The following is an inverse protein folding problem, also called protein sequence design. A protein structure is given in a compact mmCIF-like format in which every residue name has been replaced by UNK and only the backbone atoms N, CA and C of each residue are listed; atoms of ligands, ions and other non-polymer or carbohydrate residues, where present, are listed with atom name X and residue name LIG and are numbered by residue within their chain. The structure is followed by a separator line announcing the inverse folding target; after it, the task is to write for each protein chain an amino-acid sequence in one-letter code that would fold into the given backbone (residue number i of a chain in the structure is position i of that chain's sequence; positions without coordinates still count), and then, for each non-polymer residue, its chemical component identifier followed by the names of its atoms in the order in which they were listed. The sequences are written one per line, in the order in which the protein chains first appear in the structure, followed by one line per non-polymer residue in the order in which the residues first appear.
data_IF_258907914089
#
_entry.id   IF_258907914089
#
_cell.length_a   1.000
_cell.length_b   1.000
_cell.length_c   1.000
_cell.angle_alpha   90.00
_cell.angle_beta   90.00
_cell.angle_gamma   90.00
#
_symmetry.space_group_name_H-M   'P 1'
#
loop_
_entity.id
_entity.type
_entity.pdbx_description
1 polymer ?
#
# COMPACT_ATOMS: atom_id res chain seq x y z
N UNK A 1 12.31 -7.99 27.34
CA UNK A 1 11.65 -7.58 26.53
C UNK A 1 9.91 -7.72 26.45
N UNK A 2 9.54 -7.21 25.76
CA UNK A 2 8.07 -6.97 25.76
C UNK A 2 6.99 -7.14 24.64
N UNK A 3 6.23 -7.63 24.39
CA UNK A 3 5.13 -7.50 23.58
C UNK A 3 3.93 -6.68 23.83
N UNK A 4 3.78 -5.99 22.98
CA UNK A 4 3.15 -4.81 23.42
C UNK A 4 1.16 -5.37 23.38
N UNK A 5 0.65 -5.05 24.04
CA UNK A 5 -0.58 -4.86 24.26
C UNK A 5 -1.40 -3.66 23.34
N UNK A 6 -2.52 -3.60 23.48
CA UNK A 6 -3.76 -3.34 22.20
C UNK A 6 -3.55 -0.91 23.23
N UNK A 7 -3.23 -0.81 24.38
CA UNK A 7 -3.31 0.25 25.13
C UNK A 7 -1.86 0.23 24.62
N UNK A 8 -0.70 -0.16 25.19
CA UNK A 8 0.82 0.06 24.69
C UNK A 8 0.95 0.36 23.13
N UNK A 9 0.25 -0.39 21.78
CA UNK A 9 0.20 0.36 21.12
C UNK A 9 -0.28 1.93 20.77
N UNK A 10 -1.29 2.27 21.37
CA UNK A 10 -1.44 3.24 21.13
C UNK A 10 -0.17 4.42 21.49
N UNK A 11 0.33 4.16 22.60
CA UNK A 11 1.71 4.76 22.82
C UNK A 11 2.01 4.91 22.08
N UNK A 12 2.98 4.01 21.94
CA UNK A 12 3.96 3.51 20.86
C UNK A 12 4.16 4.49 19.36
N UNK A 13 2.61 4.19 19.34
CA UNK A 13 2.32 5.13 17.62
C UNK A 13 2.35 6.28 17.90
N UNK A 14 2.44 6.89 18.80
CA UNK A 14 2.72 8.60 19.53
C UNK A 14 4.29 8.67 19.90
N UNK A 15 4.87 7.59 20.30
CA UNK A 15 6.17 7.79 20.64
C UNK A 15 6.78 7.94 19.00
N UNK A 16 6.50 6.89 18.20
CA UNK A 16 7.20 7.17 16.96
C UNK A 16 6.84 8.31 15.64
N UNK A 17 5.85 8.64 15.93
CA UNK A 17 5.22 10.09 15.44
C UNK A 17 6.67 11.08 15.35
N UNK A 18 7.47 11.07 16.66
CA UNK A 18 8.47 11.92 16.83
C UNK A 18 9.40 11.72 15.92
N UNK A 19 9.54 10.50 15.23
CA UNK A 19 11.07 9.73 15.12
C UNK A 19 10.95 9.72 13.71
N UNK A 20 9.70 10.22 12.75
CA UNK A 20 9.30 10.50 11.41
C UNK A 20 10.55 11.49 11.15
N UNK A 21 10.47 11.39 9.48
CA UNK A 21 10.19 10.64 8.67
C UNK A 21 11.13 8.91 8.55
N UNK A 22 11.64 9.14 9.59
CA UNK A 22 12.91 7.36 9.52
C UNK A 22 11.57 6.31 10.36
N UNK A 23 10.77 6.99 10.96
CA UNK A 23 9.75 5.64 11.78
C UNK A 23 8.95 5.53 10.86
N UNK A 24 8.87 6.28 9.44
CA UNK A 24 7.56 6.39 8.78
C UNK A 24 7.21 4.85 8.70
N UNK A 25 7.54 3.37 8.17
CA UNK A 25 7.03 2.53 7.94
C UNK A 25 6.22 1.99 9.49
N UNK A 26 7.14 1.76 10.31
CA UNK A 26 6.35 1.54 11.59
C UNK A 26 5.47 1.90 12.46
N UNK A 27 5.70 3.42 12.00
CA UNK A 27 4.34 4.46 12.43
C UNK A 27 3.08 3.42 11.90
N UNK A 28 3.37 3.67 10.19
CA UNK A 28 2.34 3.24 9.06
C UNK A 28 1.61 2.27 9.96
N UNK A 29 2.41 0.90 9.88
CA UNK A 29 2.14 -0.22 10.82
C UNK A 29 1.14 0.09 12.02
N UNK A 30 1.98 0.86 13.19
CA UNK A 30 0.59 0.57 14.12
C UNK A 30 -0.35 1.40 14.09
N UNK A 31 0.11 2.46 13.36
CA UNK A 31 -1.23 3.46 12.84
C UNK A 31 -2.74 2.58 11.84
N UNK A 32 -1.95 1.54 11.34
CA UNK A 32 -2.88 0.69 11.10
C UNK A 32 -4.53 -0.06 12.27
N UNK A 33 -2.70 -0.58 12.70
CA UNK A 33 -3.56 -1.69 13.61
C UNK A 33 -4.27 -0.83 14.65
N UNK A 34 -4.27 0.13 15.16
CA UNK A 34 -4.40 1.03 15.97
C UNK A 34 -5.85 1.44 15.57
N UNK A 35 -5.67 1.32 14.44
CA UNK A 35 -7.31 1.54 13.63
C UNK A 35 -8.22 0.19 13.45
N UNK A 36 -7.91 -0.61 13.80
CA UNK A 36 -8.62 -2.35 13.18
C UNK A 36 -8.00 -2.82 12.13
N UNK A 37 -7.15 -2.05 11.26
CA UNK A 37 -6.96 -3.19 10.04
C UNK A 37 -6.45 -4.23 10.36
N UNK A 38 -6.66 -5.06 9.44
CA UNK A 38 -6.30 -6.32 9.54
C UNK A 38 -4.15 -6.43 10.01
N UNK A 39 -4.10 -7.57 10.62
CA UNK A 39 -2.62 -7.09 10.43
C UNK A 39 -2.19 -8.90 11.49
N UNK A 40 -1.14 -9.98 10.67
CA UNK A 40 -0.32 -10.70 10.93
C UNK A 40 0.84 -10.71 11.99
N UNK A 41 0.88 -9.34 12.25
CA UNK A 41 2.22 -9.10 13.14
C UNK A 41 2.15 -8.60 14.91
N UNK A 42 2.72 -8.98 15.54
CA UNK A 42 3.25 -8.30 16.74
C UNK A 42 4.28 -7.93 16.92
N UNK A 43 3.39 -7.00 17.85
CA UNK A 43 5.11 -5.99 18.34
C UNK A 43 5.39 -5.96 19.68
N UNK A 44 6.96 -6.12 19.43
CA UNK A 44 8.25 -6.33 20.40
C UNK A 44 9.00 -5.01 20.53
N UNK A 45 9.13 -4.58 21.95
CA UNK A 45 10.70 -3.84 22.32
C UNK A 45 11.35 -4.31 23.22
N UNK A 46 12.62 -3.37 23.39
CA UNK A 46 13.56 -3.82 24.22
C UNK A 46 13.24 -3.79 25.49
N UNK A 47 12.14 -1.90 26.05
CA UNK A 47 11.65 -2.25 27.38
C UNK A 47 10.85 -1.24 27.52
N UNK A 48 9.76 -0.66 28.56
CA UNK A 48 9.10 -0.21 28.36
C UNK A 48 8.85 0.79 29.72
N UNK A 49 8.23 1.95 29.65
CA UNK A 49 7.56 2.46 28.48
C UNK A 49 8.39 3.36 27.59
N UNK A 50 9.75 3.36 27.78
CA UNK A 50 10.70 3.88 27.22
C UNK A 50 12.08 2.81 26.51
N UNK A 51 11.30 2.85 24.87
CA UNK A 51 12.05 1.82 24.08
C UNK A 51 13.24 2.35 22.93
N UNK A 52 14.04 1.77 22.87
CA UNK A 52 14.88 2.26 21.59
C UNK A 52 15.00 1.27 20.51
N UNK A 53 14.27 0.44 20.31
CA UNK A 53 14.11 -0.22 19.29
C UNK A 53 12.70 -1.17 19.39
N UNK A 54 12.06 -0.84 18.16
CA UNK A 54 10.84 -1.54 18.11
C UNK A 54 10.78 -3.07 16.97
N UNK A 55 10.42 -4.03 17.32
CA UNK A 55 10.40 -4.81 15.86
C UNK A 55 8.58 -5.66 15.73
N UNK A 56 8.54 -5.31 14.33
CA UNK A 56 7.14 -6.13 14.37
C UNK A 56 7.33 -7.27 13.46
N UNK A 57 6.90 -8.18 13.80
CA UNK A 57 7.31 -9.73 13.36
C UNK A 57 5.87 -10.63 12.99
N UNK A 58 5.89 -11.90 12.59
CA UNK A 58 5.01 -12.53 12.81
C UNK A 58 4.59 -13.08 14.23
N UNK A 59 3.13 -13.11 13.91
CA UNK A 59 2.42 -13.30 15.19
C UNK A 59 2.42 -15.01 15.04
N UNK A 60 3.21 -15.79 16.68
CA UNK A 60 3.66 -16.88 16.33
C UNK A 60 1.82 -17.74 16.38
N UNK A 61 1.27 -16.91 17.07
CA UNK A 61 -0.57 -17.56 17.75
C UNK A 61 -1.12 -17.31 16.71
N UNK A 62 -1.12 -16.63 15.17
CA UNK A 62 -1.46 -16.30 14.06
C UNK A 62 -1.82 -17.20 13.41
N UNK A 63 -2.56 -18.53 12.72
CA UNK A 63 -2.03 -19.23 11.70
C UNK A 63 -2.22 -18.11 10.35
N UNK A 64 -2.50 -17.52 9.75
CA UNK A 64 -2.61 -16.91 8.76
C UNK A 64 -1.47 -16.47 8.76
N UNK A 65 -0.51 -15.81 9.24
CA UNK A 65 0.88 -15.35 9.66
C UNK A 65 2.31 -16.54 9.39
N UNK A 66 1.66 -17.42 9.34
CA UNK A 66 2.18 -19.11 8.83
C UNK A 66 2.30 -19.24 7.04
N UNK A 67 1.14 -18.54 7.13
CA UNK A 67 0.70 -19.33 5.26
C UNK A 67 0.95 -18.29 4.10
N UNK A 68 1.15 -17.36 4.96
CA UNK A 68 1.02 -15.89 4.10
C UNK A 68 2.95 -15.52 4.28
N UNK A 69 2.88 -14.05 3.13
CA UNK A 69 4.50 -13.91 3.30
C UNK A 69 4.75 -13.77 4.62
N UNK A 70 6.09 -14.30 5.15
CA UNK A 70 6.47 -13.76 6.84
C UNK A 70 7.09 -12.21 6.80
N UNK A 71 6.85 -11.29 7.09
CA UNK A 71 7.38 -9.91 7.19
C UNK A 71 8.02 -9.53 8.88
N UNK A 72 9.21 -8.28 8.54
CA UNK A 72 9.58 -8.19 9.84
C UNK A 72 10.00 -6.64 9.38
N UNK A 73 9.86 -5.60 10.43
CA UNK A 73 9.97 -4.37 10.43
C UNK A 73 10.32 -3.94 11.51
N UNK A 74 11.40 -2.88 11.61
CA UNK A 74 11.97 -2.06 12.54
C UNK A 74 12.62 -1.19 12.53
N UNK A 75 12.19 -0.31 13.83
CA UNK A 75 12.87 1.14 13.86
C UNK A 75 13.61 1.13 14.99
N UNK A 76 14.81 1.57 15.39
CA UNK A 76 15.79 1.60 16.53
C UNK A 76 16.57 2.73 16.28
N UNK A 77 17.15 3.03 17.76
CA UNK A 77 17.36 4.47 17.50
C UNK A 77 18.94 3.81 18.36
N UNK A 78 19.55 2.41 18.67
CA UNK A 78 20.36 1.84 19.28
C UNK A 78 21.01 0.87 18.72
N UNK A 79 22.03 0.60 18.11
CA UNK A 79 22.24 -0.60 17.10
C UNK A 79 22.59 -1.80 17.77
N UNK A 80 23.30 -1.71 19.10
CA UNK A 80 23.58 -2.21 20.01
C UNK A 80 22.41 -3.46 20.63
N UNK A 81 21.44 -2.57 21.07
CA UNK A 81 20.29 -2.93 21.20
C UNK A 81 19.54 -3.77 20.11
N UNK A 82 19.14 -2.96 18.97
CA UNK A 82 18.85 -3.84 18.01
C UNK A 82 19.34 -5.10 17.42
N UNK A 83 20.97 -5.23 17.52
CA UNK A 83 21.71 -6.45 17.09
C UNK A 83 21.09 -7.79 18.18
N UNK A 84 20.92 -6.99 19.41
CA UNK A 84 20.73 -8.20 20.57
C UNK A 84 19.18 -8.72 19.92
N UNK A 85 18.28 -7.87 19.66
CA UNK A 85 17.15 -7.64 19.53
C UNK A 85 16.80 -8.62 18.03
N UNK A 86 17.57 -8.22 17.20
CA UNK A 86 17.62 -9.50 16.04
C UNK A 86 18.23 -10.62 16.57
N UNK A 87 19.31 -11.11 17.01
CA UNK A 87 19.24 -12.53 17.65
C UNK A 87 18.16 -13.40 18.15
N UNK A 88 17.54 -12.82 19.03
CA UNK A 88 16.48 -13.09 19.98
C UNK A 88 14.96 -13.20 19.92
N UNK A 89 14.79 -12.21 19.40
CA UNK A 89 13.17 -12.12 18.93
C UNK A 89 12.97 -12.23 17.70
N UNK A 90 13.33 -12.66 16.31
CA UNK A 90 13.75 -13.08 14.94
C UNK A 90 13.86 -14.39 14.60
N UNK A 91 12.67 -14.96 14.22
CA UNK A 91 12.96 -17.05 14.14
C UNK A 91 14.00 -17.09 12.55
N UNK A 92 14.76 -17.10 12.76
CA UNK A 92 16.04 -16.79 11.71
C UNK A 92 15.85 -18.49 11.05
N UNK A 93 14.97 -19.59 11.95
CA UNK A 93 14.72 -20.97 11.05
C UNK A 93 13.97 -21.21 10.47
N UNK A 94 12.81 -20.18 9.35
CA UNK A 94 11.76 -19.97 8.13
C UNK A 94 12.53 -18.65 7.50
N UNK A 95 11.80 -18.63 6.63
CA UNK A 95 11.96 -17.63 5.61
C UNK A 95 11.06 -16.27 5.98
N UNK A 96 11.52 -15.23 5.74
CA UNK A 96 11.09 -13.73 5.87
C UNK A 96 11.84 -13.05 5.43
N UNK A 97 10.89 -11.82 5.11
CA UNK A 97 11.51 -10.45 4.04
C UNK A 97 11.38 -9.17 5.52
N UNK A 98 12.88 -8.30 5.39
CA UNK A 98 12.58 -7.23 6.10
C UNK A 98 12.60 -6.61 5.61
N UNK A 99 11.52 -5.51 5.27
CA UNK A 99 11.11 -4.49 4.31
C UNK A 99 11.29 -2.86 4.66
N UNK A 100 11.74 -2.03 3.95
CA UNK A 100 12.32 -0.57 4.35
C UNK A 100 12.72 -0.49 5.44
N UNK A 101 14.07 -1.22 5.87
CA UNK A 101 14.84 -0.70 6.61
C UNK A 101 15.71 0.33 6.59
N UNK A 102 16.38 1.07 7.41
CA UNK A 102 17.11 1.82 6.81
C UNK A 102 18.70 0.99 6.79
N UNK A 103 19.07 2.06 5.41
CA UNK A 103 20.70 0.95 5.13
C UNK A 103 21.57 1.19 5.96
N UNK A 104 21.38 1.79 7.00
CA UNK A 104 22.45 2.29 8.04
C UNK A 104 22.57 1.00 8.80
N UNK A 105 22.00 0.02 8.66
CA UNK A 105 21.71 -1.16 9.37
C UNK A 105 22.14 -2.61 8.69
N UNK A 106 22.06 -2.34 7.77
CA UNK A 106 22.75 -3.40 6.79
C UNK A 106 23.68 -4.57 7.39
N UNK A 107 24.74 -3.51 7.59
CA UNK A 107 25.73 -4.62 8.00
C UNK A 107 25.37 -4.96 9.46
N UNK A 108 24.64 -4.52 10.16
CA UNK A 108 23.94 -5.28 11.79
C UNK A 108 23.37 -6.90 11.06
N UNK A 109 22.51 -6.37 9.99
CA UNK A 109 21.37 -7.57 9.76
C UNK A 109 22.34 -9.09 8.84
N UNK A 110 23.35 -8.48 8.03
CA UNK A 110 24.35 -9.62 7.82
C UNK A 110 25.03 -9.81 8.93
N UNK A 111 25.60 -9.41 9.76
CA UNK A 111 26.53 -9.96 10.67
C UNK A 111 25.29 -11.34 12.12
N UNK A 112 24.28 -10.51 11.79
CA UNK A 112 22.72 -11.71 12.38
C UNK A 112 23.23 -12.97 11.81
N UNK A 113 22.49 -12.77 10.38
CA UNK A 113 22.51 -14.09 9.14
C UNK A 113 23.46 -14.85 9.57
N UNK A 114 24.49 -13.98 9.14
CA UNK A 114 25.91 -14.88 9.54
C UNK A 114 26.21 -15.85 10.32
N UNK A 115 26.10 -15.25 11.61
CA UNK A 115 25.75 -16.10 12.87
C UNK A 115 24.81 -17.06 12.92
N UNK A 116 24.13 -16.78 12.24
CA UNK A 116 22.77 -18.07 11.84
C UNK A 116 22.90 -18.66 11.02
N UNK A 117 23.79 -18.70 10.70
CA UNK A 117 24.35 -19.47 8.95
C UNK A 117 22.99 -19.28 7.99
N UNK A 118 22.26 -18.02 7.73
CA UNK A 118 20.57 -17.84 7.04
C UNK A 118 21.95 -16.99 5.72
N UNK A 119 21.38 -17.54 4.78
CA UNK A 119 21.51 -17.19 3.62
C UNK A 119 21.07 -15.80 3.50
N UNK A 120 21.24 -14.56 2.64
CA UNK A 120 20.10 -13.10 2.27
C UNK A 120 20.34 -13.13 0.82
N UNK A 121 19.06 -12.15 0.88
CA UNK A 121 19.54 -11.48 -0.67
C UNK A 121 18.52 -10.48 -0.86
N UNK A 122 19.68 -9.05 -1.14
CA UNK A 122 18.79 -7.68 -1.32
C UNK A 122 18.36 -7.18 -2.43
N UNK A 123 17.43 -6.08 -2.35
CA UNK A 123 16.96 -5.18 -3.49
C UNK A 123 17.43 -4.28 -3.80
N UNK A 124 16.57 -4.49 -4.63
CA UNK A 124 16.87 -1.81 -5.29
C UNK A 124 16.92 -1.09 -3.56
N UNK A 125 18.04 -0.40 -3.61
CA UNK A 125 17.52 0.71 -2.19
C UNK A 125 16.65 1.59 -3.11
N UNK A 126 15.99 2.18 -1.96
CA UNK A 126 14.73 2.93 -1.93
C UNK A 126 14.54 4.38 -1.37
N UNK A 127 14.40 5.25 -2.02
CA UNK A 127 14.31 6.86 -1.57
C UNK A 127 12.84 6.52 -0.92
N UNK A 128 12.78 7.71 0.27
CA UNK A 128 11.33 7.84 0.89
C UNK A 128 10.86 9.26 0.73
N UNK A 129 9.62 9.24 0.39
CA UNK A 129 9.76 10.59 0.08
C UNK A 129 7.89 10.74 1.11
N UNK A 130 7.61 12.13 1.96
CA UNK A 130 6.81 12.32 2.33
C UNK A 130 5.92 13.69 2.19
N UNK A 131 4.97 14.05 2.46
CA UNK A 131 4.20 15.05 2.34
C UNK A 131 4.02 15.52 3.76
N UNK A 132 4.79 16.33 4.54
CA UNK A 132 5.11 16.86 6.14
C UNK A 132 3.87 17.80 5.92
N UNK A 133 3.28 19.14 4.78
CA UNK A 133 2.22 19.42 4.92
C UNK A 133 1.42 20.03 3.65
N UNK A 134 0.21 19.30 3.85
CA UNK A 134 -0.58 19.66 3.14
C UNK A 134 -1.03 20.83 2.17
N UNK A 135 -0.73 21.78 2.47
CA UNK A 135 -0.35 23.13 1.83
C UNK A 135 0.70 23.02 0.82
N UNK A 136 1.59 21.92 0.93
CA UNK A 136 2.63 22.02 -0.03
C UNK A 136 2.01 21.44 -1.60
N UNK A 137 1.34 20.42 -1.27
CA UNK A 137 0.56 19.31 -2.58
C UNK A 137 0.14 20.16 -3.58
N UNK A 138 0.67 20.21 -4.54
CA UNK A 138 0.18 20.71 -5.94
C UNK A 138 -0.95 19.75 -6.21
N UNK A 139 -2.10 20.59 -6.77
CA UNK A 139 -3.45 20.34 -6.78
C UNK A 139 -3.51 20.52 -8.95
N UNK A 140 -3.09 19.06 -9.65
CA UNK A 140 -3.05 18.91 -11.02
C UNK A 140 -4.60 19.79 -11.35
N UNK A 141 -4.17 20.71 -12.67
CA UNK A 141 -5.52 21.70 -13.04
C UNK A 141 -6.59 20.88 -13.87
N UNK A 142 -6.23 19.33 -14.37
CA UNK A 142 -7.25 18.35 -14.87
C UNK A 142 -7.82 17.65 -13.77
N UNK A 143 -7.75 17.74 -12.26
CA UNK A 143 -8.62 17.41 -11.21
C UNK A 143 -9.96 17.31 -11.59
N UNK A 144 -9.95 18.72 -11.56
CA UNK A 144 -11.77 19.03 -11.50
C UNK A 144 -12.79 18.52 -12.91
N UNK A 145 -11.70 18.63 -13.98
CA UNK A 145 -12.11 17.58 -14.84
C UNK A 145 -12.42 16.21 -14.85
N UNK A 146 -11.82 15.23 -14.11
CA UNK A 146 -11.60 14.05 -13.75
C UNK A 146 -12.65 13.54 -12.79
N UNK A 147 -12.88 14.66 -11.40
CA UNK A 147 -13.71 14.42 -10.79
C UNK A 147 -14.88 13.19 -11.01
N UNK A 148 -16.02 13.52 -11.60
CA UNK A 148 -16.94 12.51 -12.19
C UNK A 148 -16.47 10.94 -12.31
N UNK A 149 -14.71 11.01 -12.93
CA UNK A 149 -14.75 9.61 -12.80
C UNK A 149 -13.91 8.87 -11.66
N UNK A 150 -13.60 9.57 -10.79
CA UNK A 150 -12.76 9.15 -9.78
C UNK A 150 -13.67 8.49 -8.70
N UNK A 151 -12.73 7.46 -8.53
CA UNK A 151 -13.87 6.11 -7.89
C UNK A 151 -12.85 5.36 -6.60
N UNK A 152 -12.80 4.89 -6.20
CA UNK A 152 -12.40 3.87 -5.31
C UNK A 152 -12.48 2.16 -5.92
N UNK A 153 -11.63 1.41 -5.99
CA UNK A 153 -11.22 0.14 -6.70
C UNK A 153 -12.00 -0.46 -5.67
N UNK A 154 -12.69 -1.67 -6.37
CA UNK A 154 -13.23 -2.76 -5.25
C UNK A 154 -12.94 -3.93 -5.70
N UNK A 155 -13.49 -5.24 -5.38
CA UNK A 155 -13.12 -6.77 -5.62
C UNK A 155 -12.80 -7.34 -7.09
N UNK A 156 -13.71 -6.49 -8.02
CA UNK A 156 -13.46 -6.43 -9.48
C UNK A 156 -12.40 -6.52 -9.62
N UNK A 157 -11.48 -5.22 -9.21
CA UNK A 157 -10.63 -5.18 -10.13
C UNK A 157 -8.90 -5.52 -9.27
N UNK A 158 -9.25 -6.68 -8.62
CA UNK A 158 -7.91 -7.10 -7.76
C UNK A 158 -7.02 -8.09 -8.98
N UNK A 159 -7.98 -8.25 -9.73
CA UNK A 159 -7.09 -9.43 -11.15
C UNK A 159 -6.58 -8.35 -11.87
N UNK A 160 -6.86 -7.09 -12.42
CA UNK A 160 -6.42 -6.03 -13.15
C UNK A 160 -4.96 -5.22 -12.43
N UNK A 161 -4.98 -4.92 -11.34
CA UNK A 161 -4.09 -4.91 -10.07
C UNK A 161 -3.11 -5.69 -9.88
N UNK A 162 -3.41 -6.77 -10.02
CA UNK A 162 -2.72 -8.32 -9.78
C UNK A 162 -1.55 -8.24 -10.87
N UNK A 163 -2.00 -8.51 -11.64
CA UNK A 163 -1.64 -8.64 -13.33
C UNK A 163 -0.56 -7.85 -13.92
N UNK A 164 -0.94 -6.64 -13.49
CA UNK A 164 -0.13 -5.32 -13.67
C UNK A 164 1.31 -4.68 -12.74
N UNK A 165 0.85 -5.27 -11.16
CA UNK A 165 2.13 -5.05 -10.60
C UNK A 165 3.22 -5.96 -10.56
N UNK A 166 4.36 -5.07 -10.75
CA UNK A 166 5.49 -5.43 -10.80
C UNK A 166 5.85 -6.84 -10.06
N UNK A 167 5.44 -7.08 -8.83
CA UNK A 167 5.81 -7.71 -7.41
C UNK A 167 4.36 -8.75 -7.40
N UNK A 168 3.28 -8.92 -8.63
CA UNK A 168 2.52 -9.74 -8.57
C UNK A 168 2.19 -10.85 -9.52
N UNK A 169 0.92 -11.24 -10.30
CA UNK A 169 0.52 -11.95 -11.21
C UNK A 169 0.78 -13.35 -10.52
N UNK A 170 0.82 -13.78 -8.98
CA UNK A 170 0.47 -14.77 -8.26
C UNK A 170 -0.40 -14.78 -7.52
N UNK A 171 -0.64 -16.36 -7.19
CA UNK A 171 -1.64 -16.33 -5.88
C UNK A 171 -1.35 -15.36 -4.76
N UNK A 172 0.14 -15.21 -4.06
CA UNK A 172 0.46 -14.35 -2.86
C UNK A 172 0.18 -12.93 -3.42
N UNK A 173 0.21 -12.57 -4.68
CA UNK A 173 0.25 -11.70 -4.86
C UNK A 173 -1.56 -10.83 -5.13
N UNK A 174 -2.19 -11.89 -5.31
CA UNK A 174 -3.37 -11.67 -5.52
C UNK A 174 -4.35 -11.69 -4.21
N UNK A 175 -3.26 -12.31 -3.38
CA UNK A 175 -4.08 -12.38 -1.53
C UNK A 175 -3.33 -10.71 -1.59
N UNK A 176 -2.28 -10.54 -1.38
CA UNK A 176 -1.88 -9.31 -1.21
C UNK A 176 -2.75 -8.50 -1.66
N UNK A 177 -2.92 -7.74 -2.85
CA UNK A 177 -3.83 -7.17 -3.79
C UNK A 177 -4.95 -6.71 -2.67
N UNK A 178 -6.14 -8.21 -2.90
CA UNK A 178 -6.99 -8.25 -2.34
C UNK A 178 -7.15 -7.75 -1.07
N UNK A 179 -6.27 -7.82 -0.27
CA UNK A 179 -6.38 -7.46 1.13
C UNK A 179 -6.28 -5.89 1.33
N UNK A 180 -5.39 -5.49 0.66
CA UNK A 180 -5.19 -3.90 0.65
C UNK A 180 -6.55 -3.57 -0.15
N UNK A 181 -6.82 -3.94 -1.31
CA UNK A 181 -8.17 -3.41 -1.70
C UNK A 181 -9.37 -3.31 -0.57
N UNK A 182 -9.81 -4.16 -0.03
CA UNK A 182 -10.51 -4.72 1.03
C UNK A 182 -10.33 -3.66 2.27
N UNK A 183 -9.55 -3.47 2.74
CA UNK A 183 -9.30 -2.82 3.76
C UNK A 183 -8.80 -1.70 4.02
N UNK A 184 -7.83 -0.92 2.94
CA UNK A 184 -7.57 0.00 2.72
C UNK A 184 -7.83 1.16 2.13
N UNK A 185 -7.64 2.49 2.06
CA UNK A 185 -7.81 3.66 1.22
C UNK A 185 -7.52 3.08 -0.35
N UNK A 186 -8.25 3.16 -1.44
CA UNK A 186 -7.76 2.97 -3.11
C UNK A 186 -8.46 4.35 -3.51
N UNK A 187 -7.97 4.62 -4.75
CA UNK A 187 -8.31 5.67 -5.13
C UNK A 187 -8.26 4.77 -6.87
N UNK A 188 -8.95 5.18 -7.71
CA UNK A 188 -8.53 5.16 -9.58
C UNK A 188 -9.56 6.03 -10.22
N UNK A 189 -8.89 6.37 -11.74
CA UNK A 189 -9.88 7.23 -12.43
C UNK A 189 -10.42 6.09 -13.52
N UNK A 190 -11.98 5.85 -13.55
CA UNK A 190 -12.84 4.92 -14.12
C UNK A 190 -12.41 6.02 -16.05
N UNK A 191 -12.87 4.65 -16.77
CA UNK A 191 -12.77 4.96 -17.94
C UNK A 191 -14.11 5.57 -18.64
N UNK A 192 -14.07 6.26 -19.39
CA UNK A 192 -15.39 7.20 -20.12
C UNK A 192 -16.32 6.31 -20.87
N UNK A 193 -15.97 5.08 -21.45
CA UNK A 193 -16.31 4.37 -22.09
C UNK A 193 -17.85 3.30 -21.36
N UNK A 194 -17.64 3.28 -20.13
CA UNK A 194 -18.49 3.37 -19.12
C UNK A 194 -19.81 4.16 -19.01
N UNK A 195 -20.12 5.20 -19.92
CA UNK A 195 -20.91 6.82 -19.43
C UNK A 195 -22.48 5.84 -19.14
N UNK A 196 -22.92 6.56 -18.30
CA UNK A 196 -24.06 5.81 -18.09
C UNK A 196 -24.94 6.45 -19.93
N UNK A 197 -24.92 7.48 -20.01
CA UNK A 197 -25.62 7.63 -21.00
C UNK A 197 -25.69 6.47 -22.45
N UNK A 198 -24.85 6.24 -22.57
CA UNK A 198 -24.62 5.02 -23.56
C UNK A 198 -25.46 3.60 -22.92
N UNK A 199 -25.13 3.22 -21.61
CA UNK A 199 -26.29 2.25 -21.00
C UNK A 199 -27.17 2.60 -20.88
N UNK A 200 -27.99 4.11 -20.69
CA UNK A 200 -29.58 3.92 -20.94
C UNK A 200 -29.74 3.61 -21.90
N UNK A 201 -29.37 4.29 -23.17
CA UNK A 201 -29.64 4.42 -24.51
C UNK A 201 -29.94 2.57 -24.49
N UNK A 202 -29.05 2.09 -24.58
CA UNK A 202 -28.58 0.84 -24.50
C UNK A 202 -29.89 -0.07 -23.77
N UNK A 203 -30.03 0.72 -22.68
CA UNK A 203 -30.88 0.13 -22.16
C UNK A 203 -32.48 0.14 -22.70
N UNK A 204 -32.25 1.13 -22.91
CA UNK A 204 -33.08 1.52 -23.88
C UNK A 204 -33.60 0.96 -24.94
N UNK A 205 -32.84 0.81 -25.40
CA UNK A 205 -33.01 0.21 -26.50
C UNK A 205 -33.49 -1.27 -25.69
N UNK A 206 -32.61 -1.26 -25.29
CA UNK A 206 -33.05 -2.82 -25.03
C UNK A 206 -34.18 -2.78 -24.24
N UNK A 207 -34.81 -2.09 -23.87
CA UNK A 207 -36.02 -2.30 -23.47
C UNK A 207 -37.11 -1.84 -24.39
N UNK A 208 -36.25 -1.15 -25.21
CA UNK A 208 -37.12 -1.12 -26.02
C UNK A 208 -37.80 -2.30 -26.97
N UNK A 209 -36.59 -2.72 -26.78
CA UNK A 209 -36.50 -3.97 -27.48
C UNK A 209 -37.24 -4.92 -26.68
N UNK A 210 -37.25 -4.74 -25.61
CA UNK A 210 -37.47 -5.83 -24.68
C UNK A 210 -38.62 -5.67 -24.32
N UNK A 211 -39.18 -4.49 -24.92
CA UNK A 211 -39.94 -5.02 -24.89
C UNK A 211 -40.52 -5.76 -24.95
N UNK A 212 -40.07 -6.13 -25.93
CA UNK A 212 -39.38 -6.60 -26.16
C UNK A 212 -39.14 -7.76 -25.89
N UNK A 213 -39.06 -7.90 -25.43
CA UNK A 213 -38.53 -8.41 -25.21
C UNK A 213 -38.75 -8.25 -23.43
N UNK A 214 -39.54 -8.06 -23.10
CA UNK A 214 -39.36 -8.34 -22.28
C UNK A 214 -38.28 -9.05 -21.84
N UNK A 215 -38.24 -9.39 -22.26
CA UNK A 215 -37.00 -10.31 -21.64
C UNK A 215 -36.10 -9.75 -21.71
N UNK A 216 -36.33 -9.17 -23.20
CA UNK A 216 -35.22 -8.35 -22.84
C UNK A 216 -35.20 -7.03 -21.73
N UNK A 217 -35.92 -7.67 -21.55
CA UNK A 217 -36.32 -6.69 -20.53
C UNK A 217 -35.46 -7.18 -19.19
N UNK A 218 -35.79 -8.14 -19.50
CA UNK A 218 -35.46 -8.52 -17.88
C UNK A 218 -33.93 -9.26 -18.76
N UNK A 219 -33.83 -9.22 -19.60
CA UNK A 219 -32.60 -9.75 -20.44
C UNK A 219 -31.67 -8.36 -19.76
N UNK A 220 -32.51 -7.25 -20.31
CA UNK A 220 -31.83 -6.69 -20.31
C UNK A 220 -31.92 -5.60 -18.73
N UNK A 221 -32.61 -6.33 -18.30
CA UNK A 221 -32.04 -5.72 -17.21
C UNK A 221 -31.81 -6.84 -16.33
N UNK A 222 -31.58 -7.72 -16.97
CA UNK A 222 -30.27 -8.47 -16.51
C UNK A 222 -28.62 -7.80 -17.01
N UNK A 223 -29.47 -7.75 -18.27
CA UNK A 223 -28.60 -6.77 -19.15
C UNK A 223 -27.88 -5.60 -18.30
N UNK A 224 -28.80 -5.10 -18.30
CA UNK A 224 -28.78 -4.03 -17.69
C UNK A 224 -27.69 -3.92 -16.31
N UNK A 225 -28.35 -5.03 -15.95
CA UNK A 225 -28.07 -5.26 -14.19
C UNK A 225 -26.65 -5.77 -14.51
N UNK A 226 -26.52 -6.46 -15.76
CA UNK A 226 -25.51 -7.15 -15.97
C UNK A 226 -24.49 -5.63 -16.82
N UNK A 227 -25.51 -5.15 -17.13
CA UNK A 227 -24.91 -3.62 -17.70
C UNK A 227 -24.43 -2.91 -16.97
N UNK A 228 -25.31 -3.17 -16.12
CA UNK A 228 -24.95 -2.04 -15.20
C UNK A 228 -24.16 -2.56 -14.49
N UNK A 229 -24.32 -3.54 -14.20
CA UNK A 229 -22.95 -4.16 -13.69
C UNK A 229 -22.11 -4.11 -14.62
N UNK A 230 -22.29 -3.86 -15.38
CA UNK A 230 -21.40 -3.77 -16.34
C UNK A 230 -20.61 -2.14 -16.48
N UNK A 231 -21.59 -2.10 -16.81
CA UNK A 231 -21.55 -0.35 -16.54
C UNK A 231 -20.89 0.12 -15.34
N UNK A 232 -21.38 -0.60 -14.80
CA UNK A 232 -20.78 0.09 -13.44
C UNK A 232 -19.13 -1.25 -13.27
N UNK A 233 -19.04 -2.09 -13.96
CA UNK A 233 -18.22 -2.51 -14.26
C UNK A 233 -17.29 -2.23 -15.23
N UNK A 234 -17.68 -1.78 -16.01
CA UNK A 234 -17.22 -1.63 -17.10
C UNK A 234 -16.38 -0.41 -17.30
N UNK A 235 -16.76 0.40 -16.14
CA UNK A 235 -15.75 1.48 -15.54
C UNK A 235 -14.30 0.15 -15.17
N UNK A 236 -13.76 0.12 -16.01
CA UNK A 236 -13.07 -0.39 -15.54
C UNK A 236 -11.99 0.74 -15.54
N UNK A 237 -11.65 0.42 -14.65
CA UNK A 237 -10.35 1.12 -14.23
C UNK A 237 -9.12 1.32 -15.20
N UNK A 238 -8.97 2.88 -15.36
CA UNK A 238 -7.58 3.02 -16.37
C UNK A 238 -6.59 3.53 -15.40
N UNK A 239 -6.61 3.73 -14.53
CA UNK A 239 -5.24 3.86 -13.34
C UNK A 239 -5.80 4.02 -12.22
N UNK A 240 -4.74 3.88 -10.97
CA UNK A 240 -4.98 3.59 -9.84
C UNK A 240 -3.57 4.10 -9.01
N UNK A 241 -3.89 4.08 -7.71
CA UNK A 241 -2.88 4.12 -6.47
C UNK A 241 -3.58 3.73 -5.37
N UNK A 242 -2.70 2.66 -4.66
CA UNK A 242 -3.13 2.19 -3.26
C UNK A 242 -2.49 2.54 -2.54
N UNK A 243 -2.71 1.46 -1.16
CA UNK A 243 -2.01 1.97 -0.28
C UNK A 243 -1.79 0.61 0.67
N UNK A 244 0.23 0.40 0.96
CA UNK A 244 0.04 -0.67 1.27
C UNK A 244 -0.58 -0.92 3.19
N UNK A 245 -0.15 -2.37 4.05
CA UNK A 245 -0.54 -2.40 4.71
C UNK A 245 0.24 -1.94 5.85
N UNK A 246 1.64 -0.89 5.53
CA UNK A 246 2.09 -0.25 6.38
C UNK A 246 1.62 1.30 5.87
N UNK A 247 0.55 1.61 5.61
CA UNK A 247 0.63 2.74 5.15
C UNK A 247 0.92 4.03 4.14
N UNK A 248 1.82 3.36 3.40
CA UNK A 248 2.47 4.19 2.33
C UNK A 248 2.09 3.71 0.74
N UNK A 249 1.70 4.71 0.07
CA UNK A 249 0.84 5.28 -1.03
C UNK A 249 1.86 3.91 -1.74
N UNK A 250 1.11 3.80 -2.84
CA UNK A 250 1.95 2.48 -4.07
C UNK A 250 1.45 1.79 -4.84
N UNK A 251 1.77 1.15 -5.79
CA UNK A 251 1.13 0.59 -6.60
C UNK A 251 0.30 1.31 -7.66
N UNK A 252 0.88 2.59 -7.71
CA UNK A 252 0.48 3.92 -8.56
C UNK A 252 0.61 3.03 -10.54
N UNK A 253 -0.19 2.78 -11.14
CA UNK A 253 -0.19 2.48 -12.81
C UNK A 253 -1.35 3.13 -13.49
N UNK A 254 -0.87 3.69 -14.39
CA UNK A 254 -1.99 3.58 -15.76
C UNK A 254 -1.92 2.81 -16.72
N UNK A 255 -2.68 2.77 -17.26
CA UNK A 255 -3.06 1.95 -18.37
C UNK A 255 -1.90 2.40 -19.35
N UNK A 256 -1.06 1.89 -20.16
CA UNK A 256 -0.62 2.35 -21.10
C UNK A 256 -1.21 3.24 -22.42
N UNK A 257 -2.31 2.68 -23.06
CA UNK A 257 -3.11 3.37 -23.54
C UNK A 257 -3.59 4.90 -23.22
N UNK A 258 -3.32 5.24 -21.73
CA UNK A 258 -4.40 6.37 -21.01
C UNK A 258 -3.33 7.53 -20.35
N UNK A 259 -1.77 6.62 -21.14
CA UNK A 259 -0.40 7.49 -20.07
C UNK A 259 -0.78 8.64 -20.78
N UNK A 260 0.13 9.99 -20.00
CA UNK A 260 0.45 11.35 -20.82
C UNK A 260 -0.68 11.87 -20.76
N UNK A 261 -1.61 11.61 -19.86
CA UNK A 261 -3.14 12.33 -19.81
C UNK A 261 -2.98 13.37 -18.60
N UNK A 262 -1.98 12.84 -17.42
CA UNK A 262 -2.03 13.42 -16.08
C UNK A 262 -3.00 12.47 -15.19
N UNK A 263 -3.16 11.44 -15.05
CA UNK A 263 -4.04 11.22 -14.49
C UNK A 263 -3.47 10.61 -13.34
N UNK A 264 -1.88 10.29 -13.48
CA UNK A 264 -0.76 9.70 -11.65
C UNK A 264 -0.93 11.04 -10.98
N UNK A 265 -0.57 12.49 -11.36
CA UNK A 265 -0.82 13.60 -10.96
C UNK A 265 -2.11 13.57 -9.83
N UNK A 266 -3.19 13.61 -10.68
CA UNK A 266 -4.70 13.50 -10.09
C UNK A 266 -4.50 12.17 -8.83
N UNK A 267 -4.56 10.95 -9.25
CA UNK A 267 -4.48 10.00 -8.40
C UNK A 267 -3.56 10.32 -6.93
N UNK A 268 -2.27 11.07 -7.15
CA UNK A 268 -1.60 11.21 -6.34
C UNK A 268 -2.05 12.55 -5.51
N UNK A 269 -2.73 13.48 -5.56
CA UNK A 269 -3.33 14.30 -5.58
C UNK A 269 -4.68 13.97 -4.66
N UNK A 270 -5.32 13.29 -5.15
CA UNK A 270 -6.86 13.21 -4.89
C UNK A 270 -6.70 12.31 -3.45
N UNK A 271 -5.41 11.23 -3.18
CA UNK A 271 -5.28 10.37 -2.55
C UNK A 271 -4.58 11.12 -1.22
N UNK A 272 -3.66 11.79 -1.51
CA UNK A 272 -2.76 12.68 -0.67
C UNK A 272 -3.96 13.61 0.60
N UNK A 273 -5.14 14.14 -0.29
CA UNK A 273 -5.97 14.62 0.28
C UNK A 273 -7.16 14.11 1.29
N UNK A 274 -7.40 13.23 0.64
CA UNK A 274 -8.01 11.85 1.30
C UNK A 274 -7.60 11.39 2.73
N UNK A 275 -6.32 11.09 2.32
CA UNK A 275 -5.60 10.49 3.44
C UNK A 275 -5.35 11.55 4.69
N UNK A 276 -5.23 12.56 4.30
CA UNK A 276 -4.49 13.82 5.29
C UNK A 276 -5.90 14.19 5.96
N UNK A 277 -7.32 13.98 5.42
CA UNK A 277 -8.55 14.35 5.84
C UNK A 277 -8.64 13.23 6.91
N UNK A 278 -8.18 12.03 7.12
CA UNK A 278 -8.81 11.02 7.71
C UNK A 278 -7.77 10.75 8.49
N UNK A 279 -6.49 11.26 8.81
CA UNK A 279 -5.43 11.49 9.63
C UNK A 279 -4.36 10.10 9.60
N UNK A 280 -4.22 9.80 8.07
CA UNK A 280 -3.18 9.20 7.19
C UNK A 280 -1.99 9.87 7.48
N UNK A 281 -0.68 9.09 7.83
CA UNK A 281 0.42 9.45 7.30
C UNK A 281 0.22 9.70 5.44
N UNK A 282 0.82 10.12 4.93
CA UNK A 282 1.04 10.62 3.67
C UNK A 282 2.74 10.57 3.18
N UNK A 283 3.24 9.22 2.45
CA UNK A 283 4.60 9.20 2.60
C UNK A 283 4.44 7.94 1.33
N UNK A 284 5.52 7.63 0.63
CA UNK A 284 5.95 6.53 -0.63
C UNK A 284 7.31 6.31 -0.04
N UNK A 285 7.89 5.10 -0.55
CA UNK A 285 9.10 4.37 -1.02
C UNK A 285 8.84 4.32 -2.22
N UNK A 286 10.33 4.73 -3.22
CA UNK A 286 10.66 5.08 -4.44
C UNK A 286 12.06 3.83 -4.74
N UNK A 287 11.83 2.94 -5.54
CA UNK A 287 13.09 2.35 -6.11
C UNK A 287 14.28 3.63 -6.43
N UNK A 288 14.99 3.40 -6.02
CA UNK A 288 16.17 4.49 -6.71
C UNK A 288 16.42 4.85 -7.72
N UNK A 289 16.13 4.07 -9.18
CA UNK A 289 16.13 4.14 -10.06
C UNK A 289 15.39 4.06 -10.92
N UNK A 290 13.89 4.58 -10.56
CA UNK A 290 12.66 4.72 -10.90
C UNK A 290 12.48 6.18 -10.25
N UNK A 291 13.70 7.16 -11.82
CA UNK A 291 13.11 8.68 -11.79
C UNK A 291 12.03 9.08 -12.00
N UNK A 292 10.99 8.74 -12.88
CA UNK A 292 9.75 9.09 -13.12
C UNK A 292 9.06 9.19 -11.99
N UNK A 293 9.19 8.29 -11.41
CA UNK A 293 7.87 8.38 -9.89
C UNK A 293 8.55 8.87 -9.46
N UNK A 294 10.02 9.05 -9.15
CA UNK A 294 10.41 10.24 -8.23
C UNK A 294 10.34 11.89 -8.46
N UNK A 295 10.43 12.13 -9.78
CA UNK A 295 10.20 13.34 -10.22
C UNK A 295 9.12 13.61 -9.77
N UNK A 296 7.79 12.86 -10.56
CA UNK A 296 6.67 12.76 -10.13
C UNK A 296 6.21 13.10 -8.78
N UNK A 297 6.48 12.23 -7.97
CA UNK A 297 6.20 12.95 -6.21
C UNK A 297 6.80 13.93 -5.98
N UNK A 298 7.98 14.23 -6.22
CA UNK A 298 8.75 15.70 -6.13
C UNK A 298 7.95 16.51 -6.43
N UNK A 299 7.60 16.89 -7.81
CA UNK A 299 6.96 17.84 -8.41
C UNK A 299 5.12 18.41 -7.86
N UNK A 300 5.13 17.21 -7.33
CA UNK A 300 3.70 17.18 -6.67
C UNK A 300 3.69 17.71 -4.91
N UNK A 301 4.62 18.01 -4.78
CA UNK A 301 5.24 18.30 -3.83
C UNK A 301 5.37 17.58 -2.23
N UNK A 302 5.93 16.85 -2.95
CA UNK A 302 6.68 15.79 -1.54
C UNK A 302 8.14 16.05 -1.33
N UNK A 303 8.53 15.85 0.08
CA UNK A 303 9.79 15.74 0.06
C UNK A 303 10.39 14.62 0.36
N UNK A 304 11.47 14.63 0.05
CA UNK A 304 12.92 13.31 0.82
C UNK A 304 13.67 13.37 0.92
N UNK A 305 13.89 12.50 2.13
CA UNK A 305 15.21 13.11 2.88
C UNK A 305 16.44 12.65 2.14
N UNK A 306 17.12 13.04 1.51
CA UNK A 306 18.59 13.06 0.97
C UNK A 306 19.71 12.17 1.56
N UNK A 307 19.66 12.18 2.90
CA UNK A 307 20.53 11.45 4.04
C UNK A 307 19.76 9.92 4.10
N UNK A 308 18.78 9.26 3.86
CA UNK A 308 17.96 8.18 4.23
C UNK A 308 17.91 7.22 3.07
N UNK A 309 18.24 6.15 3.29
CA UNK A 309 18.01 5.12 2.07
C UNK A 309 17.35 3.54 2.81
N UNK A 310 16.40 2.92 1.99
CA UNK A 310 15.86 1.51 2.69
C UNK A 310 16.21 0.68 1.53
N UNK A 311 16.16 -0.24 2.27
CA UNK A 311 16.25 -1.49 1.46
C UNK A 311 15.02 -2.21 1.88
N UNK A 312 14.93 -3.12 1.05
CA UNK A 312 13.80 -4.72 1.26
C UNK A 312 15.00 -5.98 1.22
N UNK A 313 15.57 -6.74 1.99
CA UNK A 313 15.71 -7.88 2.45
C UNK A 313 15.49 -9.48 2.39
N UNK A 314 15.30 -10.40 1.70
CA UNK A 314 14.99 -11.92 2.06
C UNK A 314 15.99 -12.41 2.91
N UNK A 315 15.48 -13.61 3.85
CA UNK A 315 16.64 -14.22 4.59
C UNK A 315 15.69 -16.05 4.36
N UNK A 316 16.63 -16.36 4.55
CA UNK A 316 16.59 -17.93 4.07
C UNK A 316 15.65 -18.59 3.28
N UNK A 317 15.82 -17.95 1.95
CA UNK A 317 15.26 -18.12 0.93
C UNK A 317 15.61 -19.50 0.05
#
# INVERSE_FOLDING_TARGET
MRVLNKDELQIAERVLLEHIPRSYKVYGFLYGMNRNKPSTLEVVVDSWPEFKVIILRPDPKNKAAQDFMKKVSFYSTDEEVLRKMLREEVDWSTYFLVGGFDMSYLLTLKEVSAEKNVNHKGYTLVRLLYLPDISQLLTPDAESQLESRISSLNLSHVDIVNKTWKFGGDEKGYRNIKNLISNFPTCCILDTRGEPVAWILXXXXXXXXXXXXXXXXXXXXXXXXXXXXXXXXXXXPVAWILMYDYCALGILYTLPEHRGKGYAKVLISTMAKKLHAEGYPVYCFIEEDNEVSYKLFQNMGFTDDASYRALWFEFNF
#
